data_IF_660774951256
#
_entry.id   IF_660774951256
#
_cell.length_a   1.000
_cell.length_b   1.000
_cell.length_c   1.000
_cell.angle_alpha   90.00
_cell.angle_beta   90.00
_cell.angle_gamma   90.00
#
_symmetry.space_group_name_H-M   'P 1'
#
loop_
_entity.id
_entity.type
_entity.pdbx_description
1 polymer ?
#
# COMPACT_ATOMS: atom_id res chain seq x y z
N UNK A 1 -44.38 -54.37 33.46
CA UNK A 1 -44.61 -52.56 33.11
C UNK A 1 -43.28 -52.79 32.64
N UNK A 2 -42.65 -51.95 31.79
CA UNK A 2 -41.36 -52.11 30.70
C UNK A 2 -40.11 -51.04 31.09
N UNK A 3 -38.90 -51.82 31.12
CA UNK A 3 -37.21 -50.91 31.82
C UNK A 3 -37.31 -50.15 30.38
N UNK A 4 -38.21 -50.21 29.64
CA UNK A 4 -37.63 -49.54 28.02
C UNK A 4 -37.98 -48.01 27.69
N UNK A 5 -38.47 -47.16 29.05
CA UNK A 5 -38.79 -45.74 28.77
C UNK A 5 -37.75 -44.72 29.78
N UNK A 6 -36.72 -45.29 29.98
CA UNK A 6 -35.92 -44.43 30.95
C UNK A 6 -34.02 -43.90 30.20
N UNK A 7 -34.40 -45.17 28.74
CA UNK A 7 -32.54 -44.44 28.32
C UNK A 7 -32.58 -43.67 27.41
N UNK A 8 -33.70 -42.56 26.76
CA UNK A 8 -33.78 -42.25 25.28
C UNK A 8 -33.74 -40.21 25.85
N UNK A 9 -33.51 -40.36 27.13
CA UNK A 9 -33.97 -38.70 27.51
C UNK A 9 -32.05 -38.59 27.93
N UNK A 10 -30.33 -38.50 27.53
CA UNK A 10 -29.53 -38.31 27.77
C UNK A 10 -28.65 -38.23 26.68
N UNK A 11 -29.03 -38.56 25.55
CA UNK A 11 -28.78 -38.16 24.29
C UNK A 11 -28.33 -36.35 23.52
N UNK A 12 -29.51 -35.65 23.86
CA UNK A 12 -29.69 -34.76 23.59
C UNK A 12 -29.41 -33.13 24.11
N UNK A 13 -28.20 -33.43 24.56
CA UNK A 13 -27.37 -32.35 25.38
C UNK A 13 -26.16 -32.26 25.13
N UNK A 14 -25.42 -32.69 24.47
CA UNK A 14 -24.25 -32.62 24.42
C UNK A 14 -23.24 -32.18 22.78
N UNK A 15 -24.46 -31.56 22.00
CA UNK A 15 -23.90 -30.82 20.67
C UNK A 15 -23.94 -29.15 20.38
N UNK A 16 -24.23 -28.42 21.63
CA UNK A 16 -24.51 -27.19 21.31
C UNK A 16 -23.65 -26.15 21.70
N UNK A 17 -22.17 -26.81 21.69
CA UNK A 17 -20.95 -26.13 22.03
C UNK A 17 -19.63 -25.78 21.35
N UNK A 18 -19.95 -26.16 20.04
CA UNK A 18 -19.13 -26.12 19.03
C UNK A 18 -19.31 -25.09 17.87
N UNK A 19 -19.50 -24.13 18.31
CA UNK A 19 -20.05 -22.59 17.39
C UNK A 19 -19.75 -21.48 18.26
N UNK A 20 -18.47 -20.86 18.44
CA UNK A 20 -18.11 -19.68 18.62
C UNK A 20 -16.50 -19.52 18.72
N UNK A 21 -15.81 -20.41 18.10
CA UNK A 21 -14.37 -19.97 17.49
C UNK A 21 -14.43 -19.28 15.94
N UNK A 22 -15.40 -18.41 15.59
CA UNK A 22 -14.88 -17.40 14.39
C UNK A 22 -13.42 -16.57 14.78
N UNK A 23 -12.44 -17.03 15.09
CA UNK A 23 -11.14 -16.69 15.17
C UNK A 23 -11.17 -15.75 13.75
N UNK A 24 -11.88 -14.06 13.86
CA UNK A 24 -11.55 -12.87 13.41
C UNK A 24 -10.54 -12.79 12.64
N UNK A 25 -9.91 -13.21 11.46
CA UNK A 25 -8.78 -13.21 10.91
C UNK A 25 -8.53 -11.85 11.38
N UNK A 26 -7.61 -11.53 11.92
CA UNK A 26 -6.84 -9.96 11.79
C UNK A 26 -6.55 -10.06 10.75
N UNK A 27 -7.63 -9.27 9.97
CA UNK A 27 -6.95 -8.60 8.19
C UNK A 27 -5.15 -8.35 8.62
N UNK A 28 -4.42 -8.20 8.15
CA UNK A 28 -3.12 -7.79 7.97
C UNK A 28 -3.10 -6.75 7.61
N UNK A 29 -2.78 -5.03 8.01
CA UNK A 29 -2.73 -3.94 7.69
C UNK A 29 -2.25 -3.92 6.10
N UNK A 30 -2.99 -3.66 5.26
CA UNK A 30 -2.61 -3.43 3.99
C UNK A 30 -1.46 -2.62 3.79
N UNK A 31 -0.99 -2.27 2.69
CA UNK A 31 0.11 -1.14 2.19
C UNK A 31 -1.35 -0.67 1.38
N UNK A 32 -0.88 0.82 1.39
CA UNK A 32 -1.65 1.88 0.58
C UNK A 32 -0.92 2.84 0.04
N UNK A 33 -1.21 3.21 -1.59
CA UNK A 33 -0.89 3.93 -2.11
C UNK A 33 -1.32 5.40 -2.67
N UNK A 34 -1.18 6.70 -2.03
CA UNK A 34 -2.73 7.44 -2.80
C UNK A 34 -1.58 8.68 -3.52
N UNK A 35 -2.28 8.62 -4.77
CA UNK A 35 -1.50 9.40 -5.39
C UNK A 35 -2.45 10.76 -5.89
N UNK A 36 -1.71 11.81 -5.79
CA UNK A 36 -3.21 12.89 -5.89
C UNK A 36 -1.74 13.68 -7.40
N UNK A 37 -2.69 14.13 -8.37
CA UNK A 37 -1.91 15.15 -9.59
C UNK A 37 -3.13 16.00 -9.34
N UNK A 38 -2.30 17.19 -9.09
CA UNK A 38 -3.36 18.47 -9.08
C UNK A 38 -3.89 19.16 -10.03
N UNK A 39 -3.22 18.88 -11.20
CA UNK A 39 -3.28 19.86 -12.69
C UNK A 39 -2.70 19.15 -13.72
N UNK A 40 -3.10 19.46 -14.99
CA UNK A 40 -2.58 19.05 -16.20
C UNK A 40 -3.37 17.73 -16.38
N UNK A 41 -2.91 17.16 -17.77
CA UNK A 41 -3.85 16.04 -18.35
C UNK A 41 -4.21 14.73 -17.79
N UNK A 42 -3.80 14.93 -16.76
CA UNK A 42 -3.80 13.36 -15.75
C UNK A 42 -4.20 14.39 -14.35
N UNK A 43 -4.69 15.33 -13.99
CA UNK A 43 -5.35 15.41 -12.94
C UNK A 43 -6.54 15.15 -12.36
N UNK A 44 -6.47 14.13 -11.07
CA UNK A 44 -7.08 13.40 -10.28
C UNK A 44 -6.35 12.59 -9.32
N UNK A 45 -7.23 11.99 -8.57
CA UNK A 45 -6.78 10.57 -7.21
C UNK A 45 -6.71 9.72 -7.60
N UNK A 46 -5.60 8.74 -7.72
CA UNK A 46 -5.34 7.67 -7.81
C UNK A 46 -4.78 6.35 -6.88
N UNK A 47 -5.69 5.15 -6.84
CA UNK A 47 -5.32 4.45 -5.94
C UNK A 47 -5.25 3.15 -6.17
N UNK A 48 -3.69 2.25 -6.20
CA UNK A 48 -3.92 1.24 -6.88
C UNK A 48 -4.15 0.44 -5.95
N UNK A 49 -4.16 -1.02 -6.24
CA UNK A 49 -4.67 -2.12 -5.34
C UNK A 49 -3.46 -2.30 -4.23
N UNK A 50 -3.89 -2.37 -3.29
CA UNK A 50 -3.37 -2.55 -2.01
C UNK A 50 -2.22 -3.82 -2.00
N UNK A 51 -2.69 -5.20 -2.42
CA UNK A 51 -2.09 -6.17 -2.56
C UNK A 51 -0.30 -6.60 -3.81
N UNK A 52 -0.20 -5.60 -4.50
CA UNK A 52 0.52 -5.07 -5.74
C UNK A 52 1.38 -3.52 -5.23
N UNK A 53 1.13 -3.58 -3.81
CA UNK A 53 2.09 -2.46 -3.38
C UNK A 53 3.07 -3.28 -2.66
N UNK A 54 4.37 -2.80 -3.27
CA UNK A 54 5.72 -3.28 -2.82
C UNK A 54 6.33 -2.13 -1.94
N UNK A 55 6.74 -2.26 -0.35
CA UNK A 55 7.35 -1.32 0.56
C UNK A 55 8.56 -2.25 1.13
N UNK A 56 10.08 -1.71 0.54
CA UNK A 56 11.58 -2.06 0.48
C UNK A 56 12.01 -1.49 1.62
N UNK A 57 12.87 -1.89 2.24
CA UNK A 57 13.80 -1.07 2.83
C UNK A 57 14.79 -1.88 2.79
N UNK A 58 15.92 -0.94 1.75
CA UNK A 58 17.26 -1.79 1.55
C UNK A 58 18.35 -1.38 2.46
N UNK A 59 18.50 -2.16 3.85
CA UNK A 59 19.97 -1.40 4.32
C UNK A 59 20.86 -1.13 3.67
N UNK A 60 21.51 -2.04 2.93
CA UNK A 60 23.08 -1.69 2.53
C UNK A 60 23.23 0.04 1.28
N UNK A 61 21.51 0.19 0.76
CA UNK A 61 21.53 1.27 0.16
C UNK A 61 21.29 2.11 0.51
N UNK A 62 20.71 1.91 1.74
CA UNK A 62 19.84 3.06 2.63
C UNK A 62 18.70 4.00 2.51
N UNK A 63 17.83 2.68 2.04
CA UNK A 63 16.87 3.02 0.78
C UNK A 63 15.60 2.78 1.27
N UNK A 64 14.76 3.42 0.93
CA UNK A 64 13.42 2.72 1.22
C UNK A 64 12.37 3.39 -0.10
N UNK A 65 11.70 2.56 -0.31
CA UNK A 65 10.99 2.33 -1.56
C UNK A 65 9.43 2.00 -1.37
N UNK A 66 8.61 2.81 -1.35
CA UNK A 66 7.01 2.65 -1.77
C UNK A 66 6.60 2.28 -3.54
N UNK A 67 6.33 1.22 -3.89
CA UNK A 67 6.17 1.06 -5.39
C UNK A 67 5.02 0.18 -5.88
N UNK A 68 4.51 0.85 -7.00
CA UNK A 68 3.59 -0.22 -7.62
C UNK A 68 3.97 0.33 -9.21
N UNK A 69 3.23 -0.87 -9.81
CA UNK A 69 3.55 -1.26 -11.53
C UNK A 69 2.48 -1.99 -11.71
N UNK A 70 1.68 -1.62 -12.79
CA UNK A 70 0.60 -2.32 -13.89
C UNK A 70 1.49 -2.99 -14.58
N UNK A 71 1.72 -4.13 -14.87
CA UNK A 71 2.24 -4.60 -16.48
C UNK A 71 1.31 -4.74 -17.39
N UNK A 72 -0.23 -4.99 -17.23
CA UNK A 72 -1.11 -4.82 -18.07
C UNK A 72 -2.09 -3.83 -18.17
N UNK A 73 -1.44 -2.63 -17.90
CA UNK A 73 -2.15 -1.27 -17.76
C UNK A 73 -2.12 -1.04 -20.01
N UNK A 74 -3.33 -0.57 -20.16
CA UNK A 74 -3.58 -1.10 -21.86
C UNK A 74 -4.28 0.59 -21.91
N UNK A 75 -4.72 1.28 -20.66
CA UNK A 75 -5.54 2.54 -20.56
C UNK A 75 -4.32 3.70 -20.89
N UNK A 76 -4.49 4.07 -22.21
CA UNK A 76 -3.41 5.59 -22.26
C UNK A 76 -3.27 6.95 -21.35
N UNK A 77 -4.83 6.80 -20.54
CA UNK A 77 -4.82 7.75 -19.50
C UNK A 77 -4.94 7.12 -18.19
N UNK A 78 -4.77 5.76 -18.08
CA UNK A 78 -4.56 5.11 -16.95
C UNK A 78 -2.66 5.41 -16.03
N UNK A 79 -2.69 5.30 -14.52
CA UNK A 79 -1.78 4.99 -14.05
C UNK A 79 -0.76 4.19 -14.29
N UNK A 80 0.33 3.69 -14.96
CA UNK A 80 1.01 2.59 -15.31
C UNK A 80 2.25 2.05 -13.90
N UNK A 81 2.54 2.98 -13.53
CA UNK A 81 3.48 3.03 -12.35
C UNK A 81 3.43 4.15 -11.83
N UNK A 82 3.70 4.12 -10.26
CA UNK A 82 4.10 4.86 -9.16
C UNK A 82 5.14 4.24 -8.28
N UNK A 83 6.03 5.17 -7.91
CA UNK A 83 6.90 5.21 -7.15
C UNK A 83 7.37 6.09 -6.00
N UNK A 84 7.86 6.08 -4.73
CA UNK A 84 8.50 7.09 -3.99
C UNK A 84 9.82 6.19 -3.40
N UNK A 85 10.82 7.14 -3.78
CA UNK A 85 12.44 6.52 -3.09
C UNK A 85 12.72 7.64 -2.27
N UNK A 86 13.24 7.22 -0.83
CA UNK A 86 13.53 8.23 -0.26
C UNK A 86 15.23 7.32 0.71
N UNK A 87 16.16 8.04 0.36
CA UNK A 87 17.78 7.89 0.57
C UNK A 87 17.95 8.34 2.35
N UNK A 88 18.53 7.46 2.76
CA UNK A 88 18.54 8.01 4.54
C UNK A 88 17.54 7.63 5.25
N UNK A 89 16.04 6.91 5.39
CA UNK A 89 15.26 7.67 5.69
C UNK A 89 15.38 7.92 7.36
N UNK A 90 16.05 7.49 7.79
CA UNK A 90 16.24 7.27 9.36
C UNK A 90 16.84 8.24 10.29
N UNK A 91 18.07 8.88 8.89
CA UNK A 91 18.78 10.45 9.23
C UNK A 91 17.97 11.17 9.59
N UNK A 92 18.02 11.81 11.06
CA UNK A 92 17.65 13.19 11.08
C UNK A 92 17.31 14.46 10.20
N UNK A 93 18.58 14.25 9.24
CA UNK A 93 18.80 15.32 8.44
C UNK A 93 18.03 15.00 6.86
N UNK A 94 17.11 14.00 6.81
CA UNK A 94 16.64 13.56 5.81
C UNK A 94 15.19 14.61 5.28
N UNK A 95 15.26 15.30 4.05
CA UNK A 95 13.62 16.46 4.28
C UNK A 95 13.49 16.21 2.85
N UNK A 96 13.65 15.41 2.20
CA UNK A 96 13.55 15.12 0.65
C UNK A 96 13.46 13.72 0.15
N UNK A 97 12.63 13.02 -0.44
CA UNK A 97 12.94 12.16 -1.56
C UNK A 97 12.17 12.29 -2.65
N UNK A 98 12.10 11.55 -3.54
CA UNK A 98 11.73 11.25 -4.88
C UNK A 98 10.51 10.66 -5.09
N UNK A 99 9.38 11.27 -6.13
CA UNK A 99 8.95 10.51 -6.66
C UNK A 99 9.02 10.71 -7.90
N UNK A 100 8.34 9.32 -8.80
CA UNK A 100 8.11 9.07 -10.42
C UNK A 100 6.52 8.22 -9.98
N UNK A 101 5.91 8.94 -11.30
CA UNK A 101 4.62 8.25 -11.58
C UNK A 101 4.78 8.32 -13.08
N UNK A 102 4.29 7.29 -14.04
CA UNK A 102 4.04 7.26 -15.12
C UNK A 102 2.24 6.84 -15.51
N UNK A 103 1.85 7.62 -16.91
CA UNK A 103 0.68 7.18 -17.41
C UNK A 103 0.82 6.77 -18.64
N UNK A 104 -0.25 6.06 -18.98
CA UNK A 104 -0.35 5.80 -20.21
C UNK A 104 0.15 3.59 -20.33
N UNK A 105 -0.30 3.28 -21.54
CA UNK A 105 0.16 1.93 -22.13
C UNK A 105 1.97 1.53 -21.85
N UNK A 106 2.57 1.20 -21.36
CA UNK A 106 3.93 0.52 -21.01
C UNK A 106 4.36 0.15 -22.22
N UNK A 107 3.39 -0.33 -23.18
CA UNK A 107 3.66 -0.82 -24.69
C UNK A 107 4.10 0.22 -25.65
N UNK A 108 3.34 1.72 -24.80
CA UNK A 108 3.88 2.47 -25.38
C UNK A 108 4.62 3.51 -24.90
N UNK A 109 4.59 4.94 -25.66
CA UNK A 109 5.14 6.00 -24.94
C UNK A 109 4.45 6.54 -23.86
N UNK A 110 5.19 7.01 -22.52
CA UNK A 110 4.45 6.67 -20.96
C UNK A 110 4.88 8.36 -20.95
N UNK A 111 3.62 9.15 -20.47
CA UNK A 111 3.67 10.35 -19.85
C UNK A 111 4.56 10.36 -18.25
N UNK A 112 5.89 10.52 -18.20
CA UNK A 112 6.37 10.98 -16.58
C UNK A 112 6.40 11.94 -16.02
N UNK A 113 5.66 12.10 -14.88
CA UNK A 113 6.02 13.14 -13.87
C UNK A 113 7.00 12.52 -12.80
N UNK A 114 7.59 13.55 -13.09
CA UNK A 114 9.15 13.11 -11.20
C UNK A 114 9.58 14.41 -10.83
N UNK A 115 9.56 14.22 -9.34
CA UNK A 115 10.24 15.22 -8.47
C UNK A 115 11.37 14.56 -7.89
N UNK A 116 12.51 14.90 -8.44
CA UNK A 116 13.70 14.78 -7.45
C UNK A 116 13.78 14.59 -6.17
N UNK A 117 13.71 15.76 -5.42
CA UNK A 117 13.44 16.42 -4.12
C UNK A 117 12.14 16.74 -3.85
N UNK A 118 11.29 16.29 -3.88
CA UNK A 118 9.80 16.39 -3.03
C UNK A 118 10.31 16.72 -1.50
N UNK A 119 9.82 17.48 -1.04
CA UNK A 119 9.76 17.50 0.61
C UNK A 119 8.86 16.57 1.41
N UNK A 120 9.29 15.50 2.16
CA UNK A 120 9.12 14.99 2.97
C UNK A 120 8.71 14.78 4.57
N UNK A 121 7.40 14.25 4.62
CA UNK A 121 6.98 13.58 6.04
C UNK A 121 7.25 12.38 6.42
N UNK A 122 7.76 11.70 7.28
CA UNK A 122 7.93 10.48 7.72
C UNK A 122 7.78 10.45 8.58
N UNK A 123 7.04 9.52 8.98
CA UNK A 123 6.27 8.94 10.38
C UNK A 123 6.10 7.22 10.28
N UNK A 124 7.79 6.86 11.56
CA UNK A 124 7.88 5.64 11.83
C UNK A 124 6.07 5.04 12.35
N UNK A 125 5.93 3.72 11.80
CA UNK A 125 4.93 3.28 12.75
C UNK A 125 4.89 1.49 12.98
N UNK A 126 5.83 1.25 14.09
CA UNK A 126 6.16 -0.13 14.23
C UNK A 126 7.26 -0.62 13.38
N UNK A 127 6.75 -1.91 12.30
CA UNK A 127 7.61 -2.38 11.19
C UNK A 127 7.38 -1.62 10.59
N UNK A 128 6.15 -0.67 10.14
CA UNK A 128 5.97 0.34 8.89
C UNK A 128 5.74 1.43 8.99
N UNK A 129 6.08 2.46 8.10
CA UNK A 129 5.99 3.80 7.87
C UNK A 129 4.94 4.10 7.16
N UNK A 130 4.58 5.36 7.15
CA UNK A 130 3.85 6.49 6.62
C UNK A 130 4.47 7.88 6.01
N UNK A 131 4.24 8.06 4.55
CA UNK A 131 5.43 8.51 3.96
C UNK A 131 4.72 9.20 3.07
N UNK A 132 4.83 10.67 3.40
CA UNK A 132 4.08 11.31 2.28
C UNK A 132 5.03 12.40 1.70
N UNK A 133 5.12 12.75 0.56
CA UNK A 133 5.74 13.63 -0.41
C UNK A 133 5.16 14.50 -1.47
N UNK A 134 5.37 16.06 -1.62
CA UNK A 134 4.25 16.48 -2.28
C UNK A 134 5.09 17.72 -2.98
N UNK A 135 4.67 18.02 -4.17
CA UNK A 135 5.45 19.21 -4.73
C UNK A 135 5.12 19.72 -6.06
N UNK A 136 5.75 20.38 -6.68
CA UNK A 136 6.24 20.78 -8.65
C UNK A 136 6.86 19.69 -9.57
N UNK A 137 6.26 19.32 -10.18
CA UNK A 137 7.65 18.87 -11.53
C UNK A 137 8.24 20.11 -12.20
N UNK A 138 9.46 20.16 -12.78
CA UNK A 138 9.61 20.76 -13.49
C UNK A 138 8.75 21.41 -14.19
N UNK A 139 7.66 21.24 -15.22
CA UNK A 139 6.15 21.67 -15.78
C UNK A 139 5.24 22.20 -14.82
N UNK A 140 5.84 22.25 -13.66
CA UNK A 140 4.59 22.75 -12.72
C UNK A 140 3.59 21.88 -12.46
N UNK A 141 3.70 20.98 -12.57
CA UNK A 141 2.12 19.63 -12.51
C UNK A 141 2.20 19.56 -10.69
N UNK A 142 1.38 19.52 -10.27
CA UNK A 142 1.50 19.20 -8.66
C UNK A 142 0.86 18.18 -8.29
N UNK A 143 2.15 17.40 -7.54
CA UNK A 143 1.83 15.96 -7.11
C UNK A 143 2.08 16.20 -5.34
N UNK A 144 1.14 14.99 -5.32
CA UNK A 144 1.18 14.73 -3.49
C UNK A 144 1.40 12.97 -3.45
N UNK A 145 2.17 12.60 -2.99
CA UNK A 145 2.12 11.33 -2.74
C UNK A 145 2.18 10.62 -1.72
N UNK A 146 1.19 10.02 -0.77
CA UNK A 146 1.07 9.32 0.23
C UNK A 146 1.39 7.60 0.25
N UNK A 147 2.10 7.08 1.20
CA UNK A 147 2.49 5.61 1.08
C UNK A 147 2.61 5.28 3.07
N UNK A 148 1.26 4.44 2.94
CA UNK A 148 0.86 3.59 4.16
C UNK A 148 1.76 2.25 4.00
N UNK A 149 3.05 1.69 4.52
CA UNK A 149 3.07 0.33 4.51
C UNK A 149 3.01 -0.37 6.07
N UNK A 150 2.55 -1.38 5.79
CA UNK A 150 2.15 -1.91 6.99
C UNK A 150 3.15 -2.61 7.84
N UNK A 151 3.93 -3.18 7.27
CA UNK A 151 5.10 -4.39 6.72
C UNK A 151 6.44 -3.74 5.86
N UNK A 152 7.63 -3.45 6.24
CA UNK A 152 8.46 -3.19 5.16
C UNK A 152 9.20 -4.36 5.08
N UNK A 153 9.63 -5.03 4.06
CA UNK A 153 10.47 -5.78 3.93
C UNK A 153 12.05 -5.54 3.93
N UNK A 154 12.69 -6.06 4.46
CA UNK A 154 14.12 -5.68 4.95
C UNK A 154 14.92 -6.76 4.12
N UNK A 155 15.93 -6.04 3.09
CA UNK A 155 16.81 -6.79 1.86
C UNK A 155 18.42 -5.73 2.40
#
# INVERSE_FOLDING_TARGET
>A
MSQTLRRALFFALACSLCLASRTGAIASPENTLEIVVGNGAHAGTYKPPAASIICLHTKRQKRYTAAWKDFDAHDEKGIAEAGINVSNPFDAGTKHGEVRIAFGDPDKMLTVYSITRAPLTWIKKGKGAEITLEGKTKEGILLRVVAKCSDVEEM
#
